data_IF_496189228391
#
_entry.id   IF_496189228391
#
_cell.length_a   1.000
_cell.length_b   1.000
_cell.length_c   1.000
_cell.angle_alpha   90.00
_cell.angle_beta   90.00
_cell.angle_gamma   90.00
#
_symmetry.space_group_name_H-M   'P 1'
#
loop_
_entity.id
_entity.type
_entity.pdbx_description
1 polymer ?
#
# COMPACT_ATOMS: atom_id res chain seq x y z
N UNK A 1 -4.24 -17.96 10.64
CA UNK A 1 -4.82 -17.40 9.14
C UNK A 1 -5.43 -18.26 8.80
N UNK A 2 -6.56 -17.78 8.18
CA UNK A 2 -7.38 -18.39 6.94
C UNK A 2 -6.80 -18.13 5.86
N UNK A 3 -6.68 -19.47 4.80
CA UNK A 3 -5.98 -19.33 3.72
C UNK A 3 -6.40 -18.69 2.76
N UNK A 4 -7.87 -18.24 2.85
CA UNK A 4 -8.70 -17.14 1.95
C UNK A 4 -7.97 -15.46 2.56
N UNK A 5 -7.01 -15.59 3.49
CA UNK A 5 -6.97 -13.86 4.08
C UNK A 5 -5.35 -14.06 4.00
N UNK A 6 -5.00 -15.36 3.32
CA UNK A 6 -2.99 -15.53 3.32
C UNK A 6 -2.68 -14.40 1.77
N UNK A 7 -3.65 -15.53 0.99
CA UNK A 7 -4.18 -14.67 -0.56
C UNK A 7 -3.86 -13.10 -0.87
N UNK A 8 -4.56 -12.46 0.22
CA UNK A 8 -4.77 -11.09 0.29
C UNK A 8 -3.46 -10.04 0.81
N UNK A 9 -2.52 -10.79 1.57
CA UNK A 9 -1.34 -10.62 2.61
C UNK A 9 -0.66 -11.03 1.31
N UNK A 10 -0.47 -11.69 0.62
CA UNK A 10 0.43 -12.30 -0.42
C UNK A 10 0.21 -11.41 -1.65
N UNK A 11 -1.07 -10.73 -1.82
CA UNK A 11 -1.58 -9.80 -2.74
C UNK A 11 -0.41 -8.55 -2.45
N UNK A 12 -1.08 -7.94 -1.18
CA UNK A 12 -0.54 -6.61 -0.20
C UNK A 12 1.52 -6.53 -0.58
N UNK A 13 1.83 -7.94 -0.10
CA UNK A 13 3.56 -8.20 -0.36
C UNK A 13 3.94 -7.50 -1.77
N UNK A 14 3.03 -8.03 -2.86
CA UNK A 14 3.74 -8.32 -4.02
C UNK A 14 3.55 -6.77 -4.83
N UNK A 15 2.61 -6.30 -4.09
CA UNK A 15 1.81 -4.20 -4.50
C UNK A 15 3.44 -4.07 -3.97
N UNK A 16 3.68 -3.85 -2.51
CA UNK A 16 4.90 -3.58 -1.92
C UNK A 16 6.17 -3.86 -2.89
N UNK A 17 6.34 -4.72 -3.01
CA UNK A 17 7.49 -5.00 -3.77
C UNK A 17 7.54 -4.41 -5.05
N UNK A 18 6.53 -3.94 -5.56
CA UNK A 18 6.65 -3.61 -6.98
C UNK A 18 6.69 -1.77 -6.68
N UNK A 19 5.79 -1.35 -5.82
CA UNK A 19 6.36 0.25 -5.48
C UNK A 19 7.51 0.26 -5.40
N UNK A 20 8.03 -0.57 -4.31
CA UNK A 20 9.93 -0.60 -3.94
C UNK A 20 10.41 -0.41 -5.77
N UNK A 21 10.46 -1.22 -6.45
CA UNK A 21 11.11 -1.45 -7.69
C UNK A 21 10.59 -0.32 -8.38
N UNK A 22 9.44 0.56 -8.48
CA UNK A 22 9.10 1.80 -8.97
C UNK A 22 9.72 3.41 -8.99
N UNK A 23 10.07 2.96 -7.44
CA UNK A 23 11.06 4.16 -6.98
C UNK A 23 12.13 4.41 -6.23
N UNK A 24 12.72 2.89 -7.07
CA UNK A 24 14.33 2.62 -6.80
C UNK A 24 14.83 3.73 -7.64
N UNK A 25 16.02 4.49 -6.78
CA UNK A 25 16.91 5.54 -7.31
C UNK A 25 16.17 6.28 -7.79
N UNK A 26 14.93 6.57 -7.20
CA UNK A 26 14.40 8.15 -7.66
C UNK A 26 13.98 9.05 -6.50
N UNK A 27 14.29 10.40 -6.90
CA UNK A 27 14.50 11.16 -5.89
C UNK A 27 12.53 11.56 -5.97
N UNK A 28 12.03 12.67 -5.10
CA UNK A 28 10.68 13.33 -4.92
C UNK A 28 10.81 14.23 -6.79
N UNK A 29 11.35 14.59 -7.17
CA UNK A 29 11.42 15.71 -8.08
C UNK A 29 11.03 14.54 -9.39
N UNK A 30 11.48 13.48 -9.34
CA UNK A 30 12.08 12.34 -10.15
C UNK A 30 10.37 11.32 -10.64
N UNK A 31 9.74 11.38 -9.17
CA UNK A 31 7.96 11.16 -9.36
C UNK A 31 7.35 12.13 -9.78
N UNK A 32 7.32 13.40 -9.17
CA UNK A 32 6.36 14.36 -9.20
C UNK A 32 6.30 14.85 -10.67
N UNK A 33 7.43 15.29 -11.94
CA UNK A 33 7.34 15.05 -12.57
C UNK A 33 6.81 13.96 -13.96
N UNK A 34 6.92 12.67 -13.34
CA UNK A 34 6.35 11.38 -13.85
C UNK A 34 5.21 11.26 -13.55
N UNK A 35 3.69 11.61 -14.75
CA UNK A 35 2.81 11.27 -14.66
C UNK A 35 2.02 9.42 -14.62
N UNK A 36 3.15 8.90 -15.37
CA UNK A 36 2.84 7.30 -15.96
C UNK A 36 3.20 6.77 -14.19
N UNK A 37 4.62 6.94 -13.59
CA UNK A 37 4.92 6.70 -12.68
C UNK A 37 3.99 6.96 -11.41
N UNK A 38 3.75 8.04 -11.15
CA UNK A 38 2.32 8.50 -10.18
C UNK A 38 1.41 7.78 -10.77
N UNK A 39 0.22 7.28 -11.51
CA UNK A 39 -0.31 6.80 -12.21
C UNK A 39 -0.26 5.32 -11.27
N UNK A 40 0.52 4.67 -11.74
CA UNK A 40 1.04 3.45 -11.40
C UNK A 40 1.57 2.93 -9.59
N UNK A 41 2.01 3.76 -9.15
CA UNK A 41 1.75 4.64 -8.05
C UNK A 41 0.49 3.93 -7.13
N UNK A 42 -0.34 5.24 -7.93
CA UNK A 42 -1.82 4.81 -7.15
C UNK A 42 -2.44 3.54 -7.51
N UNK A 43 -2.42 3.08 -8.56
CA UNK A 43 -3.07 1.97 -8.71
C UNK A 43 -2.27 0.89 -7.44
N UNK A 44 -0.88 0.65 -7.27
CA UNK A 44 -0.55 -0.29 -6.11
C UNK A 44 -0.70 0.04 -5.04
N UNK A 45 -1.16 1.23 -4.70
CA UNK A 45 -1.91 1.83 -3.33
C UNK A 45 -3.19 1.55 -2.98
N UNK A 46 -3.36 1.49 -4.51
CA UNK A 46 -5.15 1.16 -3.93
C UNK A 46 -5.28 -0.50 -4.05
N UNK A 47 -4.48 -1.19 -4.42
CA UNK A 47 -4.10 -2.80 -4.72
C UNK A 47 -4.36 -3.50 -2.73
N UNK A 48 -2.96 -2.25 -2.12
CA UNK A 48 -2.86 -2.38 -0.90
C UNK A 48 -3.80 -2.54 0.11
N UNK A 49 -4.51 -1.30 -0.32
CA UNK A 49 -5.54 -0.49 0.83
C UNK A 49 -6.95 -2.09 0.54
N UNK A 50 -7.25 -1.99 -0.98
CA UNK A 50 -8.16 -3.21 -1.02
C UNK A 50 -7.46 -4.33 -0.51
N UNK A 51 -6.69 -5.41 -0.53
CA UNK A 51 -6.71 -6.27 -0.27
C UNK A 51 -6.21 -6.41 1.28
N UNK A 52 -6.19 -5.27 2.19
CA UNK A 52 -6.01 -5.36 3.41
C UNK A 52 -7.39 -5.50 3.87
N UNK A 53 -8.48 -4.35 3.19
CA UNK A 53 -10.25 -4.34 3.61
C UNK A 53 -10.16 -6.05 3.69
N UNK A 54 -10.21 -6.70 2.40
CA UNK A 54 -10.59 -8.10 2.48
C UNK A 54 -9.63 -8.94 3.35
N UNK A 55 -8.75 -8.79 3.70
CA UNK A 55 -7.99 -9.87 4.63
C UNK A 55 -8.71 -9.59 5.97
N UNK A 56 -8.89 -8.59 6.71
CA UNK A 56 -9.03 -8.05 8.09
C UNK A 56 -10.86 -8.40 7.59
N UNK A 57 -11.62 -8.54 6.95
CA UNK A 57 -13.05 -8.65 7.15
C UNK A 57 -12.87 -10.66 7.24
N UNK A 58 -11.74 -10.96 6.52
CA UNK A 58 -11.91 -12.49 6.82
C UNK A 58 -11.34 -12.78 8.15
N UNK A 59 -10.69 -12.28 8.51
CA UNK A 59 -9.64 -12.21 9.90
C UNK A 59 -9.14 -11.00 10.63
N UNK A 60 -10.09 -10.96 11.37
CA UNK A 60 -10.86 -9.18 12.41
C UNK A 60 -9.11 -9.21 13.14
N UNK A 61 -8.66 -10.03 13.15
CA UNK A 61 -7.47 -10.45 14.07
C UNK A 61 -6.43 -9.26 13.58
N UNK A 62 -6.09 -10.18 12.45
CA UNK A 62 -5.08 -9.24 11.21
C UNK A 62 -5.25 -7.70 11.56
N UNK A 63 -6.06 -7.02 11.44
CA UNK A 63 -5.81 -5.25 11.69
C UNK A 63 -4.86 -5.36 13.43
N UNK A 64 -4.96 -6.05 13.93
CA UNK A 64 -3.92 -5.57 15.21
C UNK A 64 -2.95 -6.01 14.86
N UNK A 65 -2.46 -6.46 13.77
CA UNK A 65 -1.08 -6.83 13.61
C UNK A 65 -0.43 -6.28 12.75
N UNK A 66 -1.20 -5.10 11.81
CA UNK A 66 -0.79 -4.41 11.09
C UNK A 66 -0.81 -2.85 11.25
N UNK A 67 -0.01 -2.48 11.48
CA UNK A 67 0.06 -0.55 12.26
C UNK A 67 -0.58 0.62 11.09
N UNK A 68 -1.52 1.09 11.80
CA UNK A 68 -2.68 1.70 11.13
C UNK A 68 -2.76 1.30 9.43
N UNK A 69 -3.57 0.06 10.07
CA UNK A 69 -4.53 -0.84 8.76
C UNK A 69 -5.20 0.00 8.36
N UNK A 70 -6.24 0.54 9.36
CA UNK A 70 -7.53 1.81 9.40
C UNK A 70 -6.75 2.77 8.21
N UNK A 71 -6.06 3.23 8.14
CA UNK A 71 -5.68 4.36 7.24
C UNK A 71 -4.79 3.77 6.17
N UNK A 72 -4.24 2.51 6.07
CA UNK A 72 -3.67 2.41 5.03
C UNK A 72 -5.13 1.99 3.82
N UNK A 73 -6.33 1.34 4.37
CA UNK A 73 -7.74 0.89 3.76
C UNK A 73 -8.26 2.15 3.75
N UNK A 74 -8.39 3.35 4.36
CA UNK A 74 -8.65 4.36 4.13
C UNK A 74 -7.90 5.56 2.69
N UNK A 75 -6.75 5.17 2.43
CA UNK A 75 -5.92 5.96 1.43
C UNK A 75 -6.33 5.27 0.23
N UNK A 76 -7.18 4.36 -0.01
CA UNK A 76 -7.66 3.66 -1.29
C UNK A 76 -8.86 4.73 -1.09
N UNK A 77 -9.77 5.41 -0.36
CA UNK A 77 -10.97 6.04 -0.85
C UNK A 77 -10.27 7.54 -1.15
N UNK A 78 -9.01 7.73 -0.19
CA UNK A 78 -8.54 9.46 -0.44
C UNK A 78 -8.08 9.43 -2.26
N UNK A 79 -7.53 8.24 -2.41
CA UNK A 79 -7.03 8.51 -3.84
C UNK A 79 -7.80 8.04 -5.27
N UNK A 80 -8.79 7.59 -4.57
CA UNK A 80 -10.05 7.25 -5.88
C UNK A 80 -11.39 8.58 -5.82
N UNK A 81 -11.65 9.08 -4.88
CA UNK A 81 -12.17 10.11 -4.43
C UNK A 81 -11.62 11.49 -4.36
N UNK A 82 -10.56 11.71 -3.73
CA UNK A 82 -9.24 13.10 -3.53
C UNK A 82 -8.60 12.77 -4.48
N UNK A 83 -8.74 12.98 -5.92
CA UNK A 83 -7.24 12.85 -6.70
C UNK A 83 -7.03 14.23 -6.87
N UNK A 84 -8.48 15.40 -6.76
CA UNK A 84 -7.65 16.20 -6.71
C UNK A 84 -7.07 17.38 -5.45
N UNK A 85 -6.66 16.44 -4.12
CA UNK A 85 -6.41 17.10 -2.78
C UNK A 85 -5.34 16.10 -2.80
N UNK A 86 -5.06 14.84 -3.24
CA UNK A 86 -4.17 13.82 -3.11
C UNK A 86 -2.52 14.87 -3.16
N UNK A 87 -1.93 15.03 -2.29
CA UNK A 87 -0.18 16.02 -2.81
C UNK A 87 0.75 14.74 -2.98
N UNK A 88 1.47 14.95 -4.05
CA UNK A 88 2.38 14.30 -4.34
C UNK A 88 3.51 14.34 -3.27
N UNK A 89 3.65 14.87 -2.43
CA UNK A 89 4.38 14.89 -1.15
C UNK A 89 4.05 14.07 -0.25
N UNK A 90 2.82 13.93 0.30
CA UNK A 90 2.21 12.69 0.88
C UNK A 90 2.23 11.65 0.23
N UNK A 91 2.04 11.28 -0.73
CA UNK A 91 2.36 10.12 -1.48
C UNK A 91 3.72 8.94 -1.58
N UNK A 92 4.63 10.16 -1.79
CA UNK A 92 5.89 10.12 -1.84
C UNK A 92 6.00 9.60 -0.25
N UNK A 93 5.89 10.52 0.65
CA UNK A 93 6.09 10.17 2.68
C UNK A 93 5.80 9.06 2.48
N UNK A 94 4.61 8.36 2.27
CA UNK A 94 4.09 6.91 2.50
C UNK A 94 5.05 5.75 1.67
N UNK A 95 5.42 6.35 0.07
CA UNK A 95 6.20 4.77 -0.01
C UNK A 95 7.54 5.07 0.15
N UNK A 96 8.23 6.27 0.64
CA UNK A 96 9.40 6.39 1.52
C UNK A 96 9.45 5.50 3.03
N UNK A 97 8.42 5.66 3.77
CA UNK A 97 8.19 5.55 5.41
C UNK A 97 7.45 4.09 5.37
N UNK A 98 6.46 4.39 5.38
CA UNK A 98 5.51 3.33 5.56
C UNK A 98 4.88 2.17 4.44
N UNK A 99 5.48 2.07 3.26
CA UNK A 99 5.30 0.49 2.33
C UNK A 99 6.20 -0.06 2.67
N UNK A 100 7.80 0.46 3.38
CA UNK A 100 8.57 -0.59 3.73
C UNK A 100 8.28 -1.25 5.14
N UNK A 101 7.27 -0.61 6.08
CA UNK A 101 6.72 -1.35 7.02
C UNK A 101 5.53 -2.19 7.15
N UNK A 102 5.03 -2.14 5.99
CA UNK A 102 4.10 -2.92 5.95
C UNK A 102 4.55 -4.09 4.73
N UNK A 103 5.49 -3.84 4.40
CA UNK A 103 5.95 -4.73 3.26
C UNK A 103 6.58 -6.03 4.44
N UNK A 104 7.26 -5.68 5.72
CA UNK A 104 7.76 -6.33 6.66
C UNK A 104 6.90 -7.17 7.50
N UNK A 105 6.30 -6.32 8.23
CA UNK A 105 4.82 -6.62 8.88
C UNK A 105 4.11 -8.12 7.75
N UNK A 106 3.84 -7.87 7.03
CA UNK A 106 3.01 -8.75 5.82
C UNK A 106 3.81 -10.27 5.86
N UNK A 107 4.78 -9.56 5.23
CA UNK A 107 6.57 -10.65 5.12
C UNK A 107 6.46 -11.96 6.37
N UNK A 108 6.22 -10.56 7.68
CA UNK A 108 5.92 -11.94 8.72
C UNK A 108 5.19 -12.60 9.18
N UNK A 109 3.80 -12.19 8.76
CA UNK A 109 2.95 -12.60 8.77
C UNK A 109 2.31 -14.03 7.80
N UNK A 110 3.39 -14.03 6.50
CA UNK A 110 3.23 -14.93 5.56
C UNK A 110 4.46 -15.95 5.96
N UNK A 111 5.06 -16.04 6.85
CA UNK A 111 5.82 -16.83 7.39
C UNK A 111 5.12 -18.70 8.41
#
# INVERSE_FOLDING_TARGET
MRPESRKYLYDILQACETLSQFVEGKRFADYDSDLLLRSAVERQLMIVGEALSQATRMDEELADHIENARDIINLRNVIVHGYTVVENETIWGILQADVPKLRNQVARLLR
#
